data_IF_704869140938
#
_entry.id   IF_704869140938
#
_cell.length_a   1.000
_cell.length_b   1.000
_cell.length_c   1.000
_cell.angle_alpha   90.00
_cell.angle_beta   90.00
_cell.angle_gamma   90.00
#
_symmetry.space_group_name_H-M   'P 1'
#
loop_
_entity.id
_entity.type
_entity.pdbx_description
1 polymer ?
#
# COMPACT_ATOMS: atom_id res chain seq x y z
N UNK A 1 -7.47 16.66 -16.20
CA UNK A 1 -8.69 16.34 -14.92
C UNK A 1 -8.58 15.17 -13.53
N UNK A 2 -9.23 15.08 -12.54
CA UNK A 2 -9.22 14.49 -11.71
C UNK A 2 -10.55 13.51 -11.16
N UNK A 3 -10.79 12.40 -11.28
CA UNK A 3 -12.02 11.34 -11.16
C UNK A 3 -11.26 10.44 -9.76
N UNK A 4 -11.97 10.14 -9.08
CA UNK A 4 -11.96 9.46 -7.91
C UNK A 4 -12.99 8.83 -7.38
N UNK A 5 -14.13 8.22 -7.84
CA UNK A 5 -15.17 7.65 -6.50
C UNK A 5 -14.72 6.61 -5.98
N UNK A 6 -15.52 5.99 -5.20
CA UNK A 6 -15.20 4.83 -4.20
C UNK A 6 -16.37 4.87 -3.30
N UNK A 7 -16.48 2.98 -3.19
CA UNK A 7 -17.46 2.97 -2.36
C UNK A 7 -17.43 1.77 -1.31
N UNK A 8 -17.90 1.97 -0.48
CA UNK A 8 -17.70 1.50 0.83
C UNK A 8 -19.68 0.74 0.86
N UNK A 9 -19.36 -0.76 1.27
CA UNK A 9 -20.30 -1.27 1.83
C UNK A 9 -20.18 -2.27 2.91
N UNK A 10 -21.07 -2.18 3.88
CA UNK A 10 -20.88 -3.08 5.28
C UNK A 10 -22.32 -3.90 5.04
N UNK A 11 -22.32 -5.08 5.15
CA UNK A 11 -23.30 -6.13 5.67
C UNK A 11 -23.24 -6.72 7.04
N UNK A 12 -24.39 -6.96 7.73
CA UNK A 12 -24.36 -7.82 9.12
C UNK A 12 -25.04 -9.07 8.11
N UNK A 13 -24.19 -10.26 8.36
CA UNK A 13 -24.71 -11.13 7.61
C UNK A 13 -25.19 -12.58 8.23
N UNK A 14 -24.70 -11.99 10.28
CA UNK A 14 -25.73 -12.92 11.41
C UNK A 14 -25.51 -11.81 12.35
N UNK A 15 -25.88 -12.55 13.57
CA UNK A 15 -25.21 -11.58 14.79
C UNK A 15 -24.21 -11.90 15.01
N UNK A 16 -23.44 -12.55 14.51
CA UNK A 16 -21.71 -12.76 14.84
C UNK A 16 -21.05 -12.32 13.71
N UNK A 17 -21.18 -11.90 12.44
CA UNK A 17 -20.72 -12.04 11.37
C UNK A 17 -21.15 -10.61 10.93
N UNK A 18 -20.25 -9.57 10.20
CA UNK A 18 -20.08 -8.60 9.65
C UNK A 18 -19.06 -8.62 8.20
N UNK A 19 -19.96 -7.95 7.20
CA UNK A 19 -18.99 -8.20 6.36
C UNK A 19 -18.70 -6.58 5.61
N UNK A 20 -17.36 -6.53 5.33
CA UNK A 20 -17.29 -5.33 4.93
C UNK A 20 -16.58 -5.36 3.21
N UNK A 21 -16.78 -4.31 2.27
CA UNK A 21 -15.97 -4.10 0.95
C UNK A 21 -16.00 -2.73 1.25
N UNK A 22 -14.84 -2.28 0.42
CA UNK A 22 -14.52 -0.91 -0.10
C UNK A 22 -13.78 -1.27 -1.56
N UNK A 23 -14.05 -0.47 -1.78
CA UNK A 23 -13.11 0.02 -3.48
C UNK A 23 -13.31 1.36 -3.84
N UNK A 24 -12.25 1.73 -4.60
CA UNK A 24 -11.73 2.97 -5.00
C UNK A 24 -10.75 2.90 -6.15
N UNK A 25 -11.49 4.03 -6.73
CA UNK A 25 -10.78 3.71 -8.29
C UNK A 25 -10.50 5.49 -8.50
N UNK A 26 -9.29 5.47 -8.94
CA UNK A 26 -8.22 7.08 -9.05
C UNK A 26 -8.02 6.95 -10.54
N UNK A 27 -8.28 8.12 -11.36
CA UNK A 27 -7.61 8.64 -12.60
C UNK A 27 -7.11 9.87 -12.92
N UNK A 28 -6.40 10.60 -12.61
CA UNK A 28 -5.75 11.70 -13.03
C UNK A 28 -4.47 11.83 -14.12
N UNK A 29 -4.71 13.24 -14.86
CA UNK A 29 -3.93 13.16 -16.07
C UNK A 29 -2.38 13.88 -15.53
N UNK A 30 -2.77 14.76 -14.64
CA UNK A 30 -1.36 15.55 -13.99
C UNK A 30 -1.47 16.70 -14.94
N UNK A 31 -1.87 16.73 -15.98
CA UNK A 31 -1.40 18.17 -16.98
C UNK A 31 -2.15 19.02 -16.19
N UNK A 32 -0.70 20.18 -15.32
CA UNK A 32 -1.34 20.90 -14.73
C UNK A 32 -0.50 22.43 -15.50
N UNK A 33 -1.29 23.53 -15.58
CA UNK A 33 -0.07 24.78 -15.82
C UNK A 33 0.73 25.33 -14.91
N UNK A 34 2.06 25.56 -15.08
CA UNK A 34 3.03 26.03 -14.49
C UNK A 34 4.12 27.20 -15.02
N UNK A 35 4.26 27.85 -14.05
CA UNK A 35 5.34 28.97 -14.70
C UNK A 35 6.67 28.64 -14.04
N UNK A 36 7.41 28.61 -15.58
CA UNK A 36 9.04 28.40 -15.70
C UNK A 36 9.97 29.76 -14.99
N UNK A 37 10.66 29.80 -14.42
CA UNK A 37 11.84 31.28 -14.58
C UNK A 37 12.78 30.49 -14.86
N UNK A 38 13.40 31.28 -15.70
CA UNK A 38 14.98 30.93 -16.27
C UNK A 38 15.80 32.04 -16.66
N UNK A 39 17.05 32.45 -16.71
CA UNK A 39 17.95 33.41 -16.80
C UNK A 39 18.87 33.64 -16.03
N UNK A 40 19.43 34.46 -15.66
CA UNK A 40 20.53 34.90 -15.37
C UNK A 40 20.23 35.43 -13.54
N UNK A 41 19.18 35.98 -13.99
CA UNK A 41 18.48 36.66 -12.58
C UNK A 41 16.90 35.94 -12.62
N UNK A 42 16.73 34.99 -12.93
CA UNK A 42 15.11 34.70 -13.03
C UNK A 42 14.01 35.38 -13.86
N UNK A 43 14.77 36.44 -14.71
CA UNK A 43 13.52 37.82 -15.42
C UNK A 43 13.06 37.14 -16.36
N UNK A 44 13.44 35.92 -17.11
CA UNK A 44 12.37 35.11 -18.04
C UNK A 44 11.77 34.59 -17.93
N UNK A 45 10.50 34.18 -18.43
CA UNK A 45 9.41 33.20 -17.87
C UNK A 45 8.87 32.44 -19.12
N UNK A 46 8.19 31.24 -18.64
CA UNK A 46 7.54 30.73 -19.66
C UNK A 46 6.08 29.91 -18.71
N UNK A 47 5.48 29.67 -20.11
CA UNK A 47 4.06 28.71 -19.32
C UNK A 47 4.20 27.73 -19.72
N UNK A 48 4.38 27.07 -19.15
CA UNK A 48 4.04 25.27 -19.55
C UNK A 48 3.01 24.43 -19.18
N UNK A 49 3.30 22.87 -19.38
CA UNK A 49 1.91 22.15 -18.99
C UNK A 49 2.62 21.49 -18.83
N UNK A 50 2.52 21.06 -17.25
CA UNK A 50 3.36 19.12 -16.78
C UNK A 50 3.11 18.36 -17.36
N UNK A 51 4.00 17.63 -17.76
CA UNK A 51 3.62 16.05 -18.45
C UNK A 51 4.36 15.14 -17.89
N UNK A 52 4.06 13.94 -17.64
CA UNK A 52 4.33 12.60 -17.25
C UNK A 52 4.41 11.99 -16.06
N UNK A 53 2.92 12.81 -15.73
CA UNK A 53 2.30 12.92 -14.35
C UNK A 53 1.07 12.36 -14.22
N UNK A 54 0.73 11.83 -15.40
CA UNK A 54 -0.62 10.97 -14.99
C UNK A 54 -0.48 9.66 -13.88
N UNK A 55 -1.57 9.29 -13.38
CA UNK A 55 -1.46 8.68 -12.55
C UNK A 55 -3.09 7.77 -12.28
N UNK A 56 -3.15 6.68 -12.49
CA UNK A 56 -3.96 5.89 -12.12
C UNK A 56 -3.77 4.74 -11.05
N UNK A 57 -5.03 4.95 -10.22
CA UNK A 57 -4.63 4.13 -8.81
C UNK A 57 -6.47 3.00 -8.79
N UNK A 58 -6.47 1.91 -8.52
CA UNK A 58 -6.98 0.92 -7.99
C UNK A 58 -7.08 -0.03 -6.44
N UNK A 59 -7.98 0.96 -5.35
CA UNK A 59 -7.97 -0.12 -4.34
C UNK A 59 -8.88 -0.66 -4.04
N UNK A 60 -9.19 -1.87 -3.03
CA UNK A 60 -10.27 -2.65 -2.92
C UNK A 60 -9.62 -3.42 -1.69
N UNK A 61 -10.54 -3.40 -1.17
CA UNK A 61 -10.56 -4.18 0.71
C UNK A 61 -11.94 -4.83 1.02
N UNK A 62 -11.37 -6.00 1.10
CA UNK A 62 -12.35 -6.63 1.85
C UNK A 62 -12.12 -7.10 3.34
N UNK A 63 -13.17 -7.16 4.69
CA UNK A 63 -13.00 -7.29 5.71
C UNK A 63 -14.56 -8.25 6.03
N UNK A 64 -13.89 -9.27 6.89
CA UNK A 64 -15.18 -10.10 7.61
C UNK A 64 -14.61 -10.49 9.41
N UNK A 65 -15.44 -9.84 10.11
CA UNK A 65 -15.74 -9.82 11.40
C UNK A 65 -16.29 -10.99 12.02
N UNK A 66 -16.16 -11.89 12.85
CA UNK A 66 -16.37 -12.83 13.56
C UNK A 66 -16.45 -12.12 15.36
N UNK A 67 -17.35 -11.70 15.97
CA UNK A 67 -17.84 -11.46 17.29
C UNK A 67 -18.74 -13.17 17.65
N UNK A 68 -18.19 -13.74 17.97
CA UNK A 68 -18.35 -15.01 18.84
C UNK A 68 -19.09 -15.24 20.07
N UNK A 69 -18.43 -14.22 20.92
CA UNK A 69 -18.87 -13.97 22.64
C UNK A 69 -17.87 -12.55 22.38
N UNK A 70 -18.72 -11.69 23.69
CA UNK A 70 -17.38 -10.32 23.87
C UNK A 70 -16.05 -10.86 24.06
N UNK A 71 -15.71 -12.06 24.57
CA UNK A 71 -14.63 -12.58 24.80
C UNK A 71 -13.90 -12.49 23.94
N UNK A 72 -14.66 -13.40 23.02
CA UNK A 72 -13.73 -14.12 21.37
C UNK A 72 -14.18 -13.42 20.08
N UNK A 73 -13.23 -12.87 19.33
CA UNK A 73 -13.04 -12.04 18.29
C UNK A 73 -12.62 -12.76 17.02
N UNK A 74 -12.98 -12.42 15.78
CA UNK A 74 -11.92 -13.05 14.99
C UNK A 74 -12.09 -12.02 13.86
N UNK A 75 -11.20 -11.49 13.30
CA UNK A 75 -11.27 -10.69 12.03
C UNK A 75 -10.04 -11.26 10.94
N UNK A 76 -10.59 -11.23 10.04
CA UNK A 76 -10.30 -11.51 8.44
C UNK A 76 -10.09 -10.37 8.01
N UNK A 77 -8.82 -9.64 6.65
CA UNK A 77 -8.71 -8.62 5.96
C UNK A 77 -7.92 -8.69 5.17
N UNK A 78 -8.30 -8.35 3.38
CA UNK A 78 -8.24 -8.88 2.36
C UNK A 78 -7.59 -7.83 1.78
N UNK A 79 -6.59 -7.42 1.10
CA UNK A 79 -6.34 -6.05 0.65
C UNK A 79 -5.72 -6.24 -1.18
N UNK A 80 -6.00 -4.89 -1.67
CA UNK A 80 -5.31 -4.92 -3.47
C UNK A 80 -5.14 -3.96 -3.70
N UNK A 81 -3.75 -3.52 -3.99
CA UNK A 81 -3.03 -2.43 -4.41
C UNK A 81 -2.87 -2.18 -5.81
N UNK A 82 -3.42 -1.31 -6.78
CA UNK A 82 -2.57 -1.21 -8.18
C UNK A 82 -2.91 -0.19 -8.61
N UNK A 83 -1.08 0.96 -9.12
CA UNK A 83 -0.91 1.90 -9.71
C UNK A 83 -0.01 1.72 -10.61
N UNK A 84 -0.13 2.70 -11.98
CA UNK A 84 0.29 3.06 -12.76
C UNK A 84 0.79 4.67 -13.03
N UNK A 85 1.88 4.61 -13.02
CA UNK A 85 1.72 6.48 -12.76
C UNK A 85 3.57 6.97 -13.91
N UNK A 86 3.35 7.70 -14.49
CA UNK A 86 4.16 8.56 -14.86
C UNK A 86 5.10 9.63 -14.06
N UNK A 87 6.41 9.06 -14.27
CA UNK A 87 7.27 10.01 -13.17
C UNK A 87 8.24 11.27 -13.85
N UNK A 88 7.44 12.88 -13.61
CA UNK A 88 8.30 14.06 -14.31
C UNK A 88 9.75 13.99 -14.21
N UNK A 89 10.33 14.56 -14.95
CA UNK A 89 11.73 15.41 -14.58
C UNK A 89 11.83 16.81 -13.90
N UNK A 90 12.76 16.91 -13.28
CA UNK A 90 12.98 18.32 -13.02
C UNK A 90 12.17 19.19 -13.60
N UNK A 91 11.66 20.47 -13.22
CA UNK A 91 11.33 21.55 -14.24
C UNK A 91 12.47 22.22 -14.42
N UNK A 92 13.71 22.13 -15.56
CA UNK A 92 14.40 22.91 -15.89
C UNK A 92 14.07 23.14 -17.65
N UNK A 93 14.40 24.07 -17.90
CA UNK A 93 14.80 24.92 -19.47
C UNK A 93 15.33 23.79 -20.60
N UNK A 94 16.11 23.39 -20.10
CA UNK A 94 16.66 22.00 -21.34
C UNK A 94 15.66 20.43 -21.02
N UNK A 95 14.79 20.23 -20.17
CA UNK A 95 14.69 18.87 -19.83
C UNK A 95 13.23 19.19 -19.16
N UNK A 96 12.45 19.15 -20.05
CA UNK A 96 10.54 19.19 -19.90
C UNK A 96 9.97 17.79 -19.81
N UNK A 97 10.77 16.76 -21.10
CA UNK A 97 10.13 15.68 -21.03
C UNK A 97 11.18 14.69 -20.18
N UNK A 98 10.24 13.65 -19.55
CA UNK A 98 10.41 12.81 -18.73
C UNK A 98 9.33 11.45 -19.48
N UNK A 99 9.80 10.26 -19.80
CA UNK A 99 8.93 8.98 -20.20
C UNK A 99 9.14 7.90 -19.01
N UNK A 100 9.89 8.24 -17.79
CA UNK A 100 9.84 7.24 -16.89
C UNK A 100 8.55 7.20 -16.25
N UNK A 101 8.07 5.30 -15.86
CA UNK A 101 6.93 4.86 -16.02
C UNK A 101 7.43 4.18 -14.37
N UNK A 102 6.18 4.00 -13.29
CA UNK A 102 6.56 3.25 -12.28
C UNK A 102 5.00 2.35 -11.90
N UNK A 103 4.81 1.44 -12.13
CA UNK A 103 3.77 0.39 -11.32
C UNK A 103 4.06 0.00 -10.07
N UNK A 104 3.16 -0.17 -9.38
CA UNK A 104 3.20 -1.08 -7.79
C UNK A 104 1.56 -1.81 -7.89
N UNK A 105 1.67 -2.84 -7.29
CA UNK A 105 0.92 -3.84 -7.05
C UNK A 105 1.14 -4.58 -5.98
N UNK A 106 -0.13 -4.33 -5.12
CA UNK A 106 0.55 -4.53 -3.32
C UNK A 106 -1.07 -5.88 -3.21
N UNK A 107 -0.77 -7.08 -2.70
CA UNK A 107 -1.76 -7.58 -2.19
C UNK A 107 -1.65 -8.39 -0.68
N UNK A 108 -2.37 -7.86 0.41
CA UNK A 108 -2.20 -8.97 1.76
C UNK A 108 -3.43 -9.23 2.02
N UNK A 109 -3.18 -10.92 2.68
CA UNK A 109 -4.37 -11.41 3.32
C UNK A 109 -3.74 -10.83 5.31
N UNK A 110 -4.52 -10.67 5.88
CA UNK A 110 -4.15 -10.65 7.63
C UNK A 110 -5.30 -10.91 8.00
N UNK A 111 -4.99 -12.35 8.87
CA UNK A 111 -6.42 -12.78 10.50
C UNK A 111 -5.89 -12.53 11.27
N UNK A 112 -6.79 -11.78 12.23
CA UNK A 112 -6.17 -11.79 14.09
C UNK A 112 -7.24 -12.49 14.22
N UNK A 113 -7.13 -13.06 15.59
CA UNK A 113 -7.82 -13.90 16.65
C UNK A 113 -7.53 -13.28 18.13
N UNK A 114 -8.32 -13.16 18.42
CA UNK A 114 -8.87 -12.40 20.24
C UNK A 114 -9.44 -13.50 20.49
N UNK A 115 -8.94 -14.16 22.40
CA UNK A 115 -9.81 -14.70 23.05
C UNK A 115 -9.18 -14.66 24.57
N UNK A 116 -10.27 -13.92 25.32
CA UNK A 116 -10.12 -13.97 26.83
C UNK A 116 -10.58 -15.03 27.39
N UNK A 117 -10.14 -16.30 27.55
CA UNK A 117 -10.03 -17.09 28.41
C UNK A 117 -10.99 -17.06 29.49
N UNK A 118 -10.11 -16.20 30.20
CA UNK A 118 -11.08 -16.03 31.79
C UNK A 118 -10.70 -14.57 31.84
N UNK A 119 -11.24 -14.30 33.21
CA UNK A 119 -10.88 -12.86 33.36
C UNK A 119 -9.79 -12.61 33.77
N UNK A 120 -8.49 -13.00 33.83
CA UNK A 120 -7.56 -13.49 34.09
C UNK A 120 -6.46 -13.41 32.79
N UNK A 121 -6.64 -14.57 31.85
CA UNK A 121 -6.11 -14.60 30.76
C UNK A 121 -6.21 -14.36 29.45
N UNK A 122 -6.03 -13.62 28.52
CA UNK A 122 -6.58 -12.60 27.12
C UNK A 122 -5.07 -13.71 26.56
N UNK A 123 -5.60 -14.24 25.06
CA UNK A 123 -4.70 -14.72 24.24
C UNK A 123 -4.98 -13.96 22.54
N UNK A 124 -3.65 -13.50 21.55
CA UNK A 124 -4.37 -12.90 20.40
C UNK A 124 -3.03 -13.26 20.10
N UNK A 125 -3.87 -13.54 18.43
CA UNK A 125 -2.79 -13.91 17.41
C UNK A 125 -3.09 -13.16 16.16
N UNK A 126 -1.92 -12.84 15.29
CA UNK A 126 -2.21 -12.06 14.03
C UNK A 126 -0.96 -13.01 13.46
N UNK A 127 -1.51 -13.64 11.84
CA UNK A 127 -0.78 -13.74 10.98
C UNK A 127 -1.18 -12.85 9.71
N UNK A 128 0.25 -12.70 8.74
CA UNK A 128 -0.51 -12.01 7.70
C UNK A 128 0.36 -12.70 6.35
N UNK A 129 0.07 -12.23 4.99
CA UNK A 129 1.12 -12.64 3.81
C UNK A 129 0.34 -11.49 3.40
N UNK A 130 1.84 -11.09 2.59
CA UNK A 130 2.16 -9.79 1.62
C UNK A 130 2.76 -10.18 0.47
N UNK A 131 1.93 -9.97 -0.46
CA UNK A 131 2.82 -9.52 -1.91
C UNK A 131 2.72 -8.40 -2.72
N UNK A 132 4.06 -7.89 -2.77
CA UNK A 132 4.09 -6.29 -3.68
C UNK A 132 4.96 -7.13 -5.35
N UNK A 133 4.89 -6.28 -5.85
CA UNK A 133 5.78 -5.72 -6.75
C UNK A 133 5.74 -4.59 -7.52
N UNK A 134 6.75 -4.10 -8.34
CA UNK A 134 6.92 -2.78 -8.28
C UNK A 134 8.31 -3.24 -9.91
N UNK A 135 7.76 -2.57 -10.82
CA UNK A 135 8.55 -2.23 -11.71
C UNK A 135 8.73 -0.30 -12.32
N UNK A 136 9.92 -0.09 -12.52
CA UNK A 136 10.10 1.16 -12.80
C UNK A 136 10.67 1.05 -14.53
N UNK A 137 10.61 2.04 -15.04
CA UNK A 137 11.38 1.57 -16.71
C UNK A 137 11.75 3.47 -16.87
N UNK A 138 12.92 3.67 -17.55
CA UNK A 138 13.08 4.74 -17.80
C UNK A 138 13.60 4.37 -19.45
N UNK A 139 12.75 4.39 -20.61
CA UNK A 139 13.26 4.01 -22.18
C UNK A 139 13.69 5.28 -22.44
N UNK A 140 14.41 6.42 -21.68
CA UNK A 140 15.38 7.24 -22.19
C UNK A 140 16.64 7.26 -21.88
N UNK A 141 16.82 6.41 -21.05
CA UNK A 141 18.46 5.64 -20.54
C UNK A 141 19.22 5.62 -21.20
N UNK A 142 20.37 6.57 -20.89
CA UNK A 142 21.84 6.44 -22.23
C UNK A 142 22.49 5.38 -21.99
N UNK A 143 22.23 4.52 -20.92
CA UNK A 143 23.23 3.42 -20.97
C UNK A 143 23.55 2.26 -22.15
N UNK A 144 24.37 1.28 -21.54
CA UNK A 144 24.38 0.42 -23.18
C UNK A 144 23.22 -0.57 -23.20
N UNK A 145 22.52 -0.33 -22.82
CA UNK A 145 21.29 -1.06 -23.47
C UNK A 145 20.21 -0.05 -23.70
N UNK A 146 20.40 1.31 -23.68
CA UNK A 146 19.53 2.22 -24.46
C UNK A 146 17.66 2.54 -23.35
N UNK A 147 17.88 2.03 -22.65
CA UNK A 147 16.67 1.84 -20.96
C UNK A 147 17.27 0.96 -19.94
N UNK A 148 16.76 1.91 -18.77
CA UNK A 148 16.62 1.06 -17.35
C UNK A 148 14.98 0.40 -17.30
N UNK A 149 15.11 -0.85 -17.00
CA UNK A 149 14.00 -1.53 -16.45
C UNK A 149 14.11 -2.51 -15.39
N UNK A 150 13.62 -1.98 -14.28
CA UNK A 150 13.79 -2.56 -12.74
C UNK A 150 12.69 -3.20 -11.85
N UNK A 151 12.64 -4.20 -11.90
CA UNK A 151 11.60 -5.07 -11.60
C UNK A 151 11.60 -6.09 -9.97
N UNK A 152 10.87 -5.85 -9.01
CA UNK A 152 11.27 -6.15 -7.84
C UNK A 152 9.73 -7.04 -7.46
N UNK A 153 10.08 -7.88 -7.05
CA UNK A 153 8.90 -8.86 -6.35
C UNK A 153 9.14 -9.39 -4.44
N UNK A 154 8.41 -8.82 -3.86
CA UNK A 154 8.86 -9.33 -2.63
C UNK A 154 7.51 -9.86 -1.95
N UNK A 155 7.94 -11.14 -1.01
CA UNK A 155 6.71 -12.05 -0.02
C UNK A 155 7.08 -11.55 1.09
N UNK A 156 6.14 -11.52 2.11
CA UNK A 156 6.34 -11.43 3.74
C UNK A 156 5.47 -12.40 3.90
N UNK A 157 5.88 -12.79 5.21
CA UNK A 157 5.07 -13.78 5.95
C UNK A 157 5.02 -13.45 7.10
N UNK A 158 4.49 -13.17 8.16
CA UNK A 158 4.22 -12.48 9.14
C UNK A 158 3.43 -13.33 10.53
N UNK A 159 4.23 -13.76 11.47
CA UNK A 159 3.25 -14.39 12.39
C UNK A 159 3.34 -13.99 13.41
N UNK A 160 2.79 -13.50 14.63
CA UNK A 160 2.73 -12.90 15.70
C UNK A 160 1.76 -13.20 17.14
N UNK A 161 2.16 -13.69 18.35
CA UNK A 161 1.02 -13.94 19.54
C UNK A 161 1.94 -13.45 20.42
N UNK A 162 0.57 -13.05 21.18
CA UNK A 162 0.62 -12.33 23.09
C UNK A 162 -0.09 -13.33 23.44
N UNK A 163 0.21 -13.40 24.67
CA UNK A 163 -0.59 -13.27 25.77
C UNK A 163 -0.39 -12.88 27.42
N UNK A 164 -1.53 -12.25 27.56
CA UNK A 164 -1.88 -11.48 28.66
C UNK A 164 -2.01 -12.19 30.22
N UNK A 165 -1.26 -11.74 31.20
CA UNK A 165 -1.78 -12.52 32.36
C UNK A 165 -2.10 -11.44 33.45
N UNK A 166 -3.46 -11.40 34.13
CA UNK A 166 -3.84 -10.61 34.97
C UNK A 166 -3.78 -11.51 36.35
N UNK A 167 -2.74 -10.97 37.52
CA UNK A 167 -2.59 -11.46 38.14
C UNK A 167 -3.52 -10.61 39.65
N UNK A 168 -3.31 -9.69 39.91
CA UNK A 168 -3.86 -8.84 40.25
C UNK A 168 -5.14 -8.27 39.95
N UNK A 169 -5.66 -7.20 40.08
CA UNK A 169 -6.78 -6.02 40.08
C UNK A 169 -5.49 -5.04 39.09
N UNK A 170 -4.58 -4.66 39.89
CA UNK A 170 -3.74 -3.71 39.28
C UNK A 170 -2.41 -3.90 38.78
N UNK A 171 -2.01 -6.10 38.52
CA UNK A 171 -0.92 -6.05 38.10
C UNK A 171 -1.29 -6.99 37.36
N UNK A 172 -0.35 -7.19 35.97
CA UNK A 172 -0.73 -8.09 35.22
C UNK A 172 0.78 -7.95 34.42
N UNK A 173 0.93 -9.33 33.63
CA UNK A 173 2.10 -9.61 32.66
C UNK A 173 1.76 -10.04 31.27
N UNK A 174 2.52 -9.55 30.10
CA UNK A 174 2.37 -9.66 29.20
C UNK A 174 3.70 -10.21 28.42
N UNK A 175 3.43 -11.30 27.51
CA UNK A 175 4.13 -11.76 26.32
C UNK A 175 3.84 -11.75 25.55
N UNK A 176 4.78 -11.31 24.51
CA UNK A 176 4.62 -10.91 22.92
C UNK A 176 5.65 -11.57 22.49
N UNK A 177 5.45 -12.49 20.93
CA UNK A 177 6.67 -13.35 19.75
C UNK A 177 6.20 -12.70 18.96
N UNK A 178 6.92 -12.43 17.86
CA UNK A 178 6.66 -11.58 16.40
C UNK A 178 8.11 -13.01 15.82
N UNK A 179 7.54 -13.70 14.72
CA UNK A 179 8.40 -14.32 13.39
C UNK A 179 8.23 -13.46 11.86
N UNK A 180 8.88 -13.29 11.31
CA UNK A 180 8.71 -13.03 9.90
C UNK A 180 9.53 -13.39 9.04
N UNK A 181 9.20 -13.87 7.68
CA UNK A 181 9.93 -14.59 6.97
C UNK A 181 9.34 -13.54 5.50
N UNK A 182 10.91 -13.04 5.10
CA UNK A 182 11.01 -12.06 3.71
C UNK A 182 11.64 -12.56 2.60
N UNK A 183 11.07 -13.03 1.26
CA UNK A 183 11.66 -12.99 0.27
C UNK A 183 11.52 -11.78 -0.65
N UNK A 184 13.14 -11.56 -1.42
CA UNK A 184 13.06 -10.37 -2.77
C UNK A 184 13.88 -11.30 -3.60
N UNK A 185 12.98 -10.50 -4.90
CA UNK A 185 13.48 -10.82 -6.22
C UNK A 185 13.26 -9.69 -7.01
N UNK A 186 14.94 -9.71 -7.37
CA UNK A 186 15.12 -8.44 -8.53
C UNK A 186 15.62 -9.21 -9.79
N UNK A 187 15.56 -8.62 -11.09
CA UNK A 187 15.97 -8.48 -11.92
C UNK A 187 16.81 -7.33 -12.16
N UNK A 188 17.66 -7.00 -11.20
CA UNK A 188 19.50 -6.24 -11.57
C UNK A 188 20.11 -7.59 -11.87
N UNK A 189 20.75 -7.05 -13.19
CA UNK A 189 21.91 -7.82 -13.25
C UNK A 189 23.49 -7.08 -12.37
N UNK A 190 23.83 -8.10 -11.59
CA UNK A 190 25.14 -7.49 -10.86
C UNK A 190 26.38 -7.06 -12.32
#
# INVERSE_FOLDING_TARGET
>A
GLVNPSLLLEQKLSRKWVLSANGEWMSADGHYPFTLHYGEDNDLTSREKRKNTEVKNLRAEAGLFGNFSDTEQWRLKAYYYQSSRGLPNATTYYYDYSSQHLWDKNVFVQSQYKKEFSRQWVFQTSAKWNWSYQRYLDPDYKGSEGKTENSYYQQEYYLSASALYRVLSNLSFSLSTDASINRLNANLKD
#
